data_IF_382341506684
#
_entry.id   IF_382341506684
#
_cell.length_a   1.000
_cell.length_b   1.000
_cell.length_c   1.000
_cell.angle_alpha   90.00
_cell.angle_beta   90.00
_cell.angle_gamma   90.00
#
_symmetry.space_group_name_H-M   'P 1'
#
loop_
_entity.id
_entity.type
_entity.pdbx_description
1 polymer ?
#
# COMPACT_ATOMS: atom_id res chain seq x y z
N UNK A 1 1.15 20.46 -14.60
CA UNK A 1 0.14 19.06 -15.29
C UNK A 1 -0.12 18.35 -14.11
N UNK A 2 -1.53 18.14 -14.23
CA UNK A 2 -2.07 17.15 -13.40
C UNK A 2 -1.98 15.66 -12.92
N UNK A 3 -1.49 14.65 -12.08
CA UNK A 3 -0.55 13.84 -12.00
C UNK A 3 -2.19 12.29 -12.16
N UNK A 4 -1.71 11.70 -13.06
CA UNK A 4 -2.73 10.48 -13.15
C UNK A 4 -1.99 9.23 -12.05
N UNK A 5 -3.46 8.55 -11.59
CA UNK A 5 -3.25 7.81 -10.97
C UNK A 5 -4.35 6.56 -11.43
N UNK A 6 -3.46 5.27 -12.60
CA UNK A 6 -4.38 4.54 -12.93
C UNK A 6 -5.20 3.37 -11.70
N UNK A 7 -6.09 2.73 -12.42
CA UNK A 7 -6.97 1.72 -11.54
C UNK A 7 -5.67 0.46 -11.00
N UNK A 8 -5.54 0.03 -9.82
CA UNK A 8 -4.98 -1.08 -9.44
C UNK A 8 -5.64 -2.23 -10.18
N UNK A 9 -5.12 -3.17 -11.01
CA UNK A 9 -5.74 -4.62 -11.59
C UNK A 9 -4.91 -5.77 -11.37
N UNK A 10 -5.14 -6.95 -11.51
CA UNK A 10 -4.01 -8.13 -11.84
C UNK A 10 -3.03 -7.76 -12.68
N UNK A 11 -3.28 -6.95 -13.65
CA UNK A 11 -1.91 -6.41 -14.66
C UNK A 11 -1.35 -5.39 -14.33
N UNK A 12 -1.31 -4.89 -13.09
CA UNK A 12 -0.28 -4.04 -12.83
C UNK A 12 0.53 -4.18 -12.20
N UNK A 13 2.36 -3.46 -12.71
CA UNK A 13 3.14 -3.76 -12.50
C UNK A 13 3.73 -2.75 -11.50
N UNK A 14 5.14 -3.43 -10.75
CA UNK A 14 5.71 -2.70 -9.50
C UNK A 14 7.17 -3.44 -9.59
N UNK A 15 7.69 -2.22 -9.81
CA UNK A 15 9.85 -3.14 -9.49
C UNK A 15 9.74 -3.92 -8.32
N UNK A 16 9.12 -4.07 -7.65
CA UNK A 16 8.87 -4.52 -6.03
C UNK A 16 7.89 -4.68 -5.34
N UNK A 17 7.76 -5.54 -4.96
CA UNK A 17 6.88 -6.13 -3.91
C UNK A 17 7.48 -6.09 -2.87
N UNK A 18 6.91 -5.65 -1.43
CA UNK A 18 7.60 -5.29 0.02
C UNK A 18 6.53 -6.63 0.81
N UNK A 19 6.80 -7.79 1.27
CA UNK A 19 5.29 -8.58 2.20
C UNK A 19 6.20 -8.10 3.43
N UNK A 20 4.74 -7.41 4.39
CA UNK A 20 5.28 -7.58 5.71
C UNK A 20 4.26 -8.21 6.65
N UNK A 21 4.61 -8.49 7.71
CA UNK A 21 4.28 -9.62 8.69
C UNK A 21 2.51 -9.26 9.16
N UNK A 22 1.71 -8.64 8.57
CA UNK A 22 0.37 -8.49 8.74
C UNK A 22 -0.45 -9.58 8.27
N UNK A 23 -1.74 -9.44 7.69
CA UNK A 23 -2.67 -10.52 7.23
C UNK A 23 -1.94 -11.02 5.98
N UNK A 24 -1.97 -12.13 5.53
CA UNK A 24 -1.14 -12.42 4.03
C UNK A 24 -2.77 -12.35 2.98
N UNK A 25 -2.07 -11.84 1.96
CA UNK A 25 -3.08 -11.68 1.16
C UNK A 25 -3.90 -12.91 0.43
N UNK A 26 -5.63 -12.94 0.18
CA UNK A 26 -6.44 -13.78 0.22
C UNK A 26 -7.17 -13.22 -1.22
N UNK A 27 -7.15 -11.91 -1.30
CA UNK A 27 -8.43 -11.68 -2.64
C UNK A 27 -7.11 -11.92 -4.25
N UNK A 28 -7.91 -12.03 -4.62
CA UNK A 28 -7.43 -12.48 -6.15
C UNK A 28 -6.25 -11.63 -6.83
N UNK A 29 -6.65 -9.41 -6.56
CA UNK A 29 -6.28 -8.75 -7.09
C UNK A 29 -4.26 -8.84 -6.15
N UNK A 30 -4.60 -8.31 -5.00
CA UNK A 30 -3.18 -8.56 -4.33
C UNK A 30 -2.42 -9.89 -4.29
N UNK A 31 -3.14 -11.24 -4.16
CA UNK A 31 -2.64 -12.64 -3.96
C UNK A 31 -1.84 -12.53 -5.65
N UNK A 32 -2.47 -12.23 -6.89
CA UNK A 32 -2.04 -12.18 -8.48
C UNK A 32 -0.65 -11.63 -8.44
N UNK A 33 -0.72 -10.35 -8.05
CA UNK A 33 0.68 -9.26 -8.14
C UNK A 33 1.20 -9.55 -7.12
N UNK A 34 1.08 -10.67 -5.92
CA UNK A 34 2.51 -11.34 -5.26
C UNK A 34 3.15 -12.17 -5.93
N UNK A 35 1.96 -13.08 -6.66
CA UNK A 35 2.46 -14.61 -7.45
C UNK A 35 3.55 -13.85 -8.94
N UNK A 36 3.12 -12.87 -9.26
CA UNK A 36 3.53 -12.46 -10.54
C UNK A 36 4.97 -11.65 -10.19
N UNK A 37 5.01 -11.45 -8.92
CA UNK A 37 6.01 -10.16 -8.78
C UNK A 37 7.35 -10.99 -9.19
N UNK A 38 8.31 -10.05 -10.12
CA UNK A 38 9.57 -10.11 -10.32
C UNK A 38 10.43 -9.91 -9.12
N UNK A 39 10.39 -9.05 -8.07
CA UNK A 39 10.89 -8.84 -6.94
C UNK A 39 9.90 -8.57 -5.55
N UNK A 40 10.53 -9.69 -4.34
CA UNK A 40 9.98 -9.49 -3.65
C UNK A 40 10.49 -9.79 -2.62
N UNK A 41 10.47 -8.57 -1.60
CA UNK A 41 11.36 -8.14 -0.65
C UNK A 41 10.45 -8.84 0.88
N UNK A 42 10.74 -9.83 1.57
CA UNK A 42 9.83 -9.91 3.10
C UNK A 42 10.50 -9.39 4.26
N UNK A 43 9.49 -8.31 4.90
CA UNK A 43 10.31 -7.93 6.16
C UNK A 43 10.10 -9.07 7.45
N UNK A 44 11.17 -9.09 7.66
CA UNK A 44 11.47 -9.82 8.68
C UNK A 44 10.27 -11.34 8.97
N UNK A 45 9.45 -11.54 10.16
CA UNK A 45 8.88 -12.51 10.24
C UNK A 45 7.91 -12.93 9.21
N UNK A 46 7.59 -11.84 7.99
CA UNK A 46 6.64 -12.43 7.19
C UNK A 46 7.83 -13.18 5.83
N UNK A 47 9.42 -13.58 6.29
CA UNK A 47 10.37 -14.05 5.41
C UNK A 47 10.30 -15.77 5.69
N UNK A 48 9.98 -15.73 7.02
CA UNK A 48 9.84 -17.11 7.62
C UNK A 48 8.22 -17.91 7.26
N UNK A 49 7.45 -16.86 6.99
CA UNK A 49 5.83 -17.59 6.48
C UNK A 49 5.70 -18.10 5.01
N UNK A 50 6.62 -17.08 4.40
CA UNK A 50 6.47 -17.13 2.59
C UNK A 50 7.12 -18.03 2.45
N UNK A 51 8.25 -18.27 3.09
CA UNK A 51 9.40 -19.62 2.91
C UNK A 51 8.54 -20.76 3.29
N UNK A 52 7.95 -21.15 4.59
CA UNK A 52 6.82 -22.09 4.89
C UNK A 52 5.18 -22.24 3.50
N UNK A 53 5.12 -21.13 3.09
CA UNK A 53 4.16 -21.29 1.27
C UNK A 53 4.93 -22.18 0.82
N UNK A 54 6.29 -22.53 0.86
CA UNK A 54 6.58 -22.85 -0.02
C UNK A 54 7.80 -22.41 -1.00
N UNK A 55 7.97 -20.63 -1.07
CA UNK A 55 8.19 -19.96 -2.28
C UNK A 55 9.37 -19.53 -1.01
N UNK A 56 10.37 -18.90 -2.30
CA UNK A 56 11.95 -18.29 -1.71
C UNK A 56 11.73 -17.05 -1.86
N UNK A 57 11.83 -15.58 -1.54
CA UNK A 57 11.73 -14.48 -1.15
C UNK A 57 13.12 -14.13 -2.04
N UNK A 58 12.99 -12.92 -2.91
CA UNK A 58 14.70 -12.08 -3.23
C UNK A 58 15.70 -11.66 -1.76
N UNK A 59 14.77 -11.39 -1.24
CA UNK A 59 15.40 -10.85 -0.14
C UNK A 59 14.16 -11.05 1.33
N UNK A 60 14.94 -10.52 2.50
CA UNK A 60 14.31 -10.84 3.57
C UNK A 60 15.48 -9.55 4.50
N UNK A 61 14.60 -8.71 4.90
CA UNK A 61 15.09 -7.08 5.74
C UNK A 61 14.10 -7.08 6.84
N UNK A 62 15.08 -6.71 7.76
CA UNK A 62 14.36 -6.48 9.28
C UNK A 62 15.80 -6.70 10.76
N UNK A 63 15.29 -6.75 11.37
CA UNK A 63 16.42 -7.08 12.84
C UNK A 63 16.89 -8.48 13.24
N UNK A 64 15.72 -9.71 12.60
CA UNK A 64 16.26 -10.69 12.53
C UNK A 64 15.86 -11.18 13.82
N UNK A 65 15.04 -10.51 14.60
CA UNK A 65 14.88 -10.88 16.23
C UNK A 65 14.02 -11.94 16.49
N UNK A 66 12.70 -12.05 15.07
CA UNK A 66 11.98 -13.28 14.69
C UNK A 66 12.37 -14.61 13.80
N UNK A 67 13.93 -14.74 13.84
CA UNK A 67 14.48 -15.68 12.89
C UNK A 67 15.77 -16.70 13.65
N UNK A 68 15.12 -17.73 13.75
CA UNK A 68 16.03 -18.97 14.21
C UNK A 68 17.31 -18.84 13.95
N UNK A 69 18.68 -19.05 14.89
CA UNK A 69 20.28 -18.91 14.06
C UNK A 69 19.85 -20.55 12.77
N UNK A 70 18.95 -21.61 12.90
CA UNK A 70 19.24 -22.01 11.59
C UNK A 70 18.46 -21.79 10.38
N UNK A 71 17.84 -20.93 10.89
CA UNK A 71 17.24 -20.18 9.47
C UNK A 71 18.05 -19.49 9.17
N UNK A 72 18.58 -18.44 9.53
CA UNK A 72 19.70 -16.98 9.59
C UNK A 72 20.85 -17.78 8.78
N UNK A 73 21.54 -19.05 9.51
CA UNK A 73 22.03 -19.43 8.38
C UNK A 73 21.96 -20.39 7.09
N UNK A 74 20.59 -20.96 7.10
CA UNK A 74 19.73 -21.73 5.72
C UNK A 74 19.87 -20.54 4.72
N UNK A 75 19.65 -19.47 5.55
CA UNK A 75 18.86 -17.99 4.11
C UNK A 75 19.85 -17.43 4.01
N UNK A 76 21.30 -17.03 4.66
CA UNK A 76 22.12 -16.22 4.90
C UNK A 76 22.43 -14.85 3.97
N UNK A 77 22.05 -15.67 2.34
CA UNK A 77 22.63 -15.29 1.24
C UNK A 77 21.62 -13.90 0.79
N UNK A 78 20.34 -14.26 1.28
CA UNK A 78 19.39 -13.45 0.88
C UNK A 78 18.79 -12.87 2.35
N UNK A 79 19.27 -12.85 3.26
CA UNK A 79 18.64 -12.10 4.61
C UNK A 79 19.94 -11.14 5.23
N UNK A 80 19.22 -9.63 5.21
CA UNK A 80 19.15 -8.39 5.33
C UNK A 80 19.44 -7.79 6.92
N UNK A 81 20.65 -7.98 7.45
CA UNK A 81 19.78 -7.57 8.87
C UNK A 81 20.33 -5.86 9.26
N UNK A 82 18.88 -5.31 9.71
CA UNK A 82 19.15 -3.60 9.88
C UNK A 82 18.52 -3.85 11.53
N UNK A 83 19.56 -3.47 12.28
CA UNK A 83 19.80 -3.35 13.54
C UNK A 83 19.23 -2.12 14.13
N UNK A 84 19.11 -0.92 13.52
CA UNK A 84 18.33 0.26 13.84
C UNK A 84 16.78 0.32 13.99
N UNK A 85 16.82 0.93 15.54
CA UNK A 85 15.17 0.88 15.79
C UNK A 85 14.46 2.17 15.86
N UNK A 86 14.97 2.79 15.17
CA UNK A 86 13.85 4.34 14.83
C UNK A 86 12.86 4.33 13.75
N UNK A 87 12.93 3.44 12.91
CA UNK A 87 12.38 3.01 11.97
C UNK A 87 11.65 1.20 11.68
N UNK A 88 10.18 1.19 11.77
CA UNK A 88 9.96 -0.16 11.60
C UNK A 88 10.31 -0.99 10.33
N UNK A 89 10.29 -2.46 9.87
CA UNK A 89 10.51 -2.69 8.77
C UNK A 89 10.15 -2.93 7.73
N UNK A 90 9.18 -2.13 7.98
CA UNK A 90 8.48 -1.35 6.26
C UNK A 90 8.90 -0.54 5.56
N UNK A 91 10.13 0.41 6.55
CA UNK A 91 10.79 1.04 6.18
C UNK A 91 12.00 0.58 6.02
N UNK A 92 12.54 -0.36 6.33
CA UNK A 92 14.00 -0.46 6.36
C UNK A 92 13.75 -1.27 4.97
N UNK A 93 12.76 -2.23 4.92
CA UNK A 93 12.79 -2.80 3.65
C UNK A 93 12.57 -1.94 2.12
N UNK A 94 11.87 -1.16 2.53
CA UNK A 94 11.86 0.07 1.10
C UNK A 94 13.03 0.82 1.14
N UNK A 95 14.10 1.36 1.81
CA UNK A 95 15.21 1.62 1.63
C UNK A 95 15.95 0.78 0.99
N UNK A 96 15.63 -0.99 1.39
CA UNK A 96 16.65 -1.59 0.65
C UNK A 96 16.68 -1.91 -0.25
N UNK A 97 15.01 -1.68 -1.02
CA UNK A 97 14.45 -1.91 -2.47
C UNK A 97 14.61 -0.48 -3.45
N UNK A 98 14.71 0.98 -2.33
CA UNK A 98 15.12 1.98 -3.19
C UNK A 98 16.63 1.77 -3.43
N UNK A 99 17.70 1.07 -2.75
CA UNK A 99 19.20 1.22 -3.08
C UNK A 99 19.44 0.69 -4.38
N UNK A 100 18.20 -0.30 -4.29
CA UNK A 100 17.97 -1.34 -6.15
C UNK A 100 17.99 -0.74 -7.28
N UNK A 101 17.30 0.51 -6.53
CA UNK A 101 17.21 1.37 -8.07
C UNK A 101 15.09 1.21 -8.21
N UNK A 102 14.81 0.80 -7.01
CA UNK A 102 13.16 0.82 -7.17
C UNK A 102 12.52 1.70 -7.29
N UNK A 103 11.96 2.08 -7.65
CA UNK A 103 11.10 3.36 -7.61
C UNK A 103 9.87 3.35 -7.79
N UNK A 104 8.80 2.08 -8.01
CA UNK A 104 7.39 1.79 -8.30
C UNK A 104 6.71 0.70 -6.79
N UNK A 105 6.75 0.64 -5.63
CA UNK A 105 6.84 -0.30 -4.61
C UNK A 105 5.07 -0.65 -4.53
N UNK A 106 4.95 -2.19 -4.34
CA UNK A 106 3.67 -2.40 -3.77
C UNK A 106 3.87 -2.84 -2.44
N UNK A 107 2.86 -2.65 -1.46
CA UNK A 107 3.32 -2.97 -0.03
C UNK A 107 1.95 -3.73 -0.01
N UNK A 108 2.35 -5.07 0.66
CA UNK A 108 1.25 -6.48 1.33
C UNK A 108 1.54 -6.97 2.21
N UNK A 109 0.51 -7.12 3.01
CA UNK A 109 0.51 -7.38 4.32
C UNK A 109 0.87 -6.43 5.23
N UNK A 110 0.62 -5.57 4.77
CA UNK A 110 0.99 -4.25 5.76
C UNK A 110 -0.17 -3.78 6.27
N UNK A 111 -1.35 -4.42 6.88
CA UNK A 111 -2.29 -4.37 7.39
C UNK A 111 -2.76 -5.70 8.01
N UNK A 112 -3.96 -5.17 8.60
CA UNK A 112 -4.57 -6.74 9.73
C UNK A 112 -3.69 -6.68 10.89
N UNK A 113 -4.11 -7.70 12.06
CA UNK A 113 -3.35 -8.14 13.22
C UNK A 113 -3.10 -6.65 14.06
N UNK A 114 -2.40 -6.09 14.18
CA UNK A 114 -2.45 -4.71 15.43
C UNK A 114 -2.42 -3.79 14.65
N UNK A 115 -3.42 -2.56 15.01
CA UNK A 115 -3.95 -1.22 14.88
C UNK A 115 -3.34 -0.33 14.56
N UNK A 116 -2.57 -0.02 15.80
CA UNK A 116 -0.90 0.15 15.66
C UNK A 116 -0.16 0.37 14.50
N UNK A 117 0.17 -0.81 14.56
CA UNK A 117 1.49 -0.97 13.05
C UNK A 117 0.65 -0.94 11.74
N UNK A 118 -0.53 -0.88 11.79
CA UNK A 118 -1.45 -0.94 10.56
C UNK A 118 -1.57 0.66 10.72
N UNK A 119 -1.97 1.55 11.32
CA UNK A 119 -2.14 2.94 11.36
C UNK A 119 -0.55 3.87 10.87
N UNK A 120 0.39 3.06 11.39
CA UNK A 120 1.72 3.41 10.94
C UNK A 120 2.63 2.89 9.63
N UNK A 121 1.90 1.70 8.96
CA UNK A 121 2.47 1.69 8.08
C UNK A 121 1.38 2.23 6.97
N UNK A 122 0.59 2.68 6.87
CA UNK A 122 -0.46 3.36 6.24
C UNK A 122 0.21 4.90 6.39
N UNK A 123 0.28 5.05 7.38
CA UNK A 123 1.14 6.87 7.60
C UNK A 123 2.30 6.58 6.65
N UNK A 124 3.07 5.81 7.01
CA UNK A 124 4.77 5.80 6.22
C UNK A 124 4.53 6.06 4.41
N UNK A 125 3.20 5.94 3.40
CA UNK A 125 3.30 5.84 2.77
C UNK A 125 3.14 7.93 1.68
N UNK A 126 3.26 8.28 2.52
CA UNK A 126 3.12 9.68 2.58
C UNK A 126 4.36 10.04 2.78
N UNK A 127 5.44 9.81 3.58
CA UNK A 127 6.51 10.13 4.06
C UNK A 127 7.69 9.51 2.77
N UNK A 128 7.41 7.86 2.26
CA UNK A 128 8.08 7.55 1.32
C UNK A 128 7.93 8.61 0.10
N UNK A 129 6.84 8.89 -0.28
CA UNK A 129 6.93 9.70 -1.45
C UNK A 129 7.58 10.95 -0.74
N UNK A 130 7.39 11.88 0.15
CA UNK A 130 7.92 13.25 0.43
C UNK A 130 9.66 12.86 0.26
N UNK A 131 10.27 11.91 1.13
CA UNK A 131 11.56 11.47 1.35
C UNK A 131 12.21 11.05 0.41
N UNK A 132 11.44 9.94 -0.23
CA UNK A 132 12.21 9.08 -1.07
C UNK A 132 11.91 9.06 -2.43
N UNK A 133 10.44 10.17 -2.96
CA UNK A 133 10.15 10.41 -3.94
C UNK A 133 9.79 8.71 -4.84
N UNK A 134 9.17 8.01 -4.28
CA UNK A 134 8.94 7.11 -4.87
C UNK A 134 7.60 6.94 -5.06
N UNK A 135 6.89 5.91 -5.88
CA UNK A 135 5.46 5.79 -5.97
C UNK A 135 5.05 4.69 -5.38
N UNK A 136 4.50 4.15 -4.00
CA UNK A 136 4.10 3.55 -3.28
C UNK A 136 2.32 2.80 -3.29
N UNK A 137 2.22 2.23 -3.30
CA UNK A 137 1.06 1.32 -3.05
C UNK A 137 0.53 0.25 -2.12
N UNK A 138 -0.28 0.59 -1.25
CA UNK A 138 -0.81 -0.68 -0.50
C UNK A 138 -1.60 -1.22 -0.40
N UNK A 139 -1.63 -2.07 -0.95
CA UNK A 139 -2.96 -3.16 -1.34
C UNK A 139 -2.90 -4.45 -0.07
N UNK A 140 -4.49 -4.20 -0.11
CA UNK A 140 -5.57 -4.63 0.93
C UNK A 140 -6.10 -5.74 0.20
N UNK A 141 -7.13 -6.80 1.16
CA UNK A 141 -8.03 -7.91 0.33
C UNK A 141 -9.17 -6.97 -0.09
N UNK A 142 -9.72 -5.55 -0.01
CA UNK A 142 -10.80 -4.94 -0.35
C UNK A 142 -10.16 -3.62 -0.86
N UNK A 143 -8.94 -3.39 -1.21
CA UNK A 143 -9.00 -2.13 -2.34
C UNK A 143 -7.01 -2.08 -1.91
N UNK A 144 -6.75 -0.66 -2.02
CA UNK A 144 -5.56 -0.49 -2.05
C UNK A 144 -5.75 1.14 -1.80
N UNK A 145 -4.18 1.65 -0.86
CA UNK A 145 -4.17 3.01 -0.90
C UNK A 145 -3.05 3.40 -1.97
N UNK A 146 -3.15 4.83 -2.09
CA UNK A 146 -1.72 5.84 -2.58
C UNK A 146 -1.52 6.86 -2.25
N UNK A 147 -0.24 7.58 -1.97
CA UNK A 147 0.05 8.87 -1.69
C UNK A 147 0.11 9.88 -2.84
N UNK A 148 -0.89 10.88 -2.76
CA UNK A 148 -0.87 11.68 -3.49
C UNK A 148 -0.43 13.26 -3.06
N UNK A 149 -0.55 14.41 -3.60
CA UNK A 149 -0.03 15.49 -3.76
C UNK A 149 -0.27 16.51 -4.64
N UNK A 150 -1.34 17.80 -4.60
CA UNK A 150 -1.87 18.74 -5.58
C UNK A 150 -2.45 18.19 -6.25
N UNK A 151 -2.92 19.25 -7.34
CA UNK A 151 -3.93 18.39 -8.32
C UNK A 151 -3.33 17.13 -9.04
N UNK A 152 -4.70 16.43 -8.61
CA UNK A 152 -4.79 15.01 -9.11
C UNK A 152 -5.57 14.28 -10.60
N UNK A 153 -5.43 13.17 -11.09
CA UNK A 153 -6.76 12.69 -11.69
C UNK A 153 -6.44 11.52 -11.31
N UNK A 154 -8.15 10.44 -10.81
CA UNK A 154 -7.69 9.06 -10.56
C UNK A 154 -8.96 8.54 -11.43
N UNK A 155 -8.14 7.48 -12.01
CA UNK A 155 -9.27 6.81 -12.62
C UNK A 155 -9.92 6.11 -11.65
N UNK A 156 -11.20 5.68 -12.02
CA UNK A 156 -12.22 5.13 -10.96
C UNK A 156 -13.27 4.43 -12.16
N UNK A 157 -14.29 3.89 -11.09
CA UNK A 157 -15.46 3.24 -12.27
C UNK A 157 -16.63 3.71 -11.12
N UNK A 158 -17.93 3.73 -11.68
CA UNK A 158 -19.21 4.33 -11.19
C UNK A 158 -19.47 3.59 -9.89
N UNK A 159 -19.56 3.52 -8.94
CA UNK A 159 -19.73 2.91 -7.67
C UNK A 159 -18.87 2.63 -6.39
N UNK A 160 -17.06 2.72 -7.20
CA UNK A 160 -16.38 2.68 -6.65
C UNK A 160 -16.21 3.47 -4.87
N UNK A 161 -16.42 2.85 -3.92
CA UNK A 161 -16.17 3.32 -2.70
C UNK A 161 -14.56 3.82 -2.20
N UNK A 162 -14.69 5.06 -2.76
CA UNK A 162 -13.33 6.09 -1.80
C UNK A 162 -13.09 6.49 -0.58
N UNK A 163 -11.80 6.56 0.10
CA UNK A 163 -11.89 7.70 0.86
C UNK A 163 -10.44 8.60 0.79
N UNK A 164 -11.03 9.93 1.28
CA UNK A 164 -9.88 10.52 1.33
C UNK A 164 -9.49 10.82 2.76
N UNK A 165 -8.06 10.69 2.81
CA UNK A 165 -7.27 10.91 4.58
C UNK A 165 -6.64 12.64 4.15
N UNK A 166 -6.79 13.82 4.87
CA UNK A 166 -6.56 14.53 4.41
C UNK A 166 -5.29 14.78 5.50
N UNK A 167 -3.75 15.13 4.98
CA UNK A 167 -2.30 15.36 5.59
C UNK A 167 -2.01 16.53 5.97
N UNK A 168 -2.17 17.55 5.08
CA UNK A 168 -1.41 18.65 5.32
C UNK A 168 -2.18 20.11 4.06
N UNK A 169 -3.62 19.31 3.39
CA UNK A 169 -4.27 20.23 2.72
C UNK A 169 -5.03 21.30 3.22
N UNK A 170 -5.00 22.50 3.38
CA UNK A 170 -5.46 23.76 3.14
C UNK A 170 -6.65 23.99 2.26
N UNK A 171 -6.60 23.64 0.82
CA UNK A 171 -7.56 23.30 0.32
C UNK A 171 -7.68 21.97 -0.37
N UNK A 172 -9.32 21.84 -0.61
CA UNK A 172 -9.24 20.03 -1.02
C UNK A 172 -10.48 20.09 -1.84
N UNK A 173 -10.39 19.67 -2.60
CA UNK A 173 -11.97 19.54 -3.84
C UNK A 173 -11.87 18.44 -4.55
N UNK A 174 -12.64 17.62 -4.85
CA UNK A 174 -13.20 16.85 -5.60
C UNK A 174 -14.47 17.33 -6.70
N UNK A 175 -14.20 16.50 -7.88
CA UNK A 175 -15.10 16.09 -9.11
C UNK A 175 -15.29 14.83 -9.56
N UNK A 176 -16.59 14.25 -9.66
CA UNK A 176 -16.49 12.76 -9.80
C UNK A 176 -16.68 12.00 -9.01
N UNK A 177 -17.00 12.52 -7.25
CA UNK A 177 -17.67 12.31 -6.49
C UNK A 177 -19.01 12.37 -6.08
N UNK A 178 -19.57 11.77 -5.05
CA UNK A 178 -21.17 11.27 -5.02
C UNK A 178 -21.30 12.54 -3.99
N UNK A 179 -20.28 12.77 -2.96
CA UNK A 179 -20.44 13.62 -1.88
C UNK A 179 -19.17 14.96 -1.96
N UNK A 180 -19.65 16.08 -1.87
CA UNK A 180 -18.57 17.22 -1.94
C UNK A 180 -17.41 17.45 -0.89
N UNK A 181 -16.40 17.38 -1.45
CA UNK A 181 -15.46 17.57 -0.22
C UNK A 181 -14.67 18.25 0.14
N UNK A 182 -13.94 18.99 0.76
CA UNK A 182 -13.30 19.99 1.67
C UNK A 182 -12.29 19.70 2.08
N UNK A 183 -11.17 20.57 2.37
CA UNK A 183 -9.70 20.62 3.74
C UNK A 183 -10.94 20.19 4.78
N UNK A 184 -10.75 18.63 4.96
CA UNK A 184 -10.96 18.06 6.13
C UNK A 184 -10.22 18.59 7.33
N UNK A 185 -11.29 19.21 8.81
CA UNK A 185 -10.12 19.11 10.16
C UNK A 185 -9.63 18.23 9.84
N UNK A 186 -10.52 16.46 10.05
CA UNK A 186 -9.92 15.87 10.79
C UNK A 186 -9.82 14.94 9.75
N UNK A 187 -8.54 13.93 9.86
CA UNK A 187 -7.93 12.82 8.75
C UNK A 187 -8.84 11.90 8.31
N UNK A 188 -10.13 11.43 9.27
CA UNK A 188 -11.33 10.47 9.31
C UNK A 188 -12.38 11.31 7.93
N UNK A 189 -12.62 12.31 8.17
CA UNK A 189 -13.98 12.85 7.61
C UNK A 189 -13.99 12.90 6.36
N UNK A 190 -13.18 12.28 5.48
CA UNK A 190 -13.03 12.52 4.14
C UNK A 190 -13.54 10.78 3.99
N UNK A 191 -14.00 10.01 4.77
CA UNK A 191 -14.11 8.46 4.14
C UNK A 191 -15.28 8.24 3.69
N UNK A 192 -15.67 7.06 2.71
CA UNK A 192 -16.81 6.00 2.59
C UNK A 192 -17.31 7.29 1.15
N UNK A 193 -17.02 8.15 0.35
CA UNK A 193 -17.19 8.08 -0.93
C UNK A 193 -17.52 7.52 -1.67
N UNK A 194 -17.81 8.22 -3.18
CA UNK A 194 -18.37 7.13 -3.66
C UNK A 194 -18.21 8.12 -5.35
N UNK A 195 -17.23 7.26 -6.02
CA UNK A 195 -16.81 7.48 -7.65
C UNK A 195 -18.61 7.68 -8.41
N UNK A 196 -18.70 8.74 -8.94
CA UNK A 196 -19.85 8.71 -9.97
C UNK A 196 -19.73 8.35 -11.38
N UNK A 197 -18.41 7.76 -11.88
CA UNK A 197 -18.27 7.78 -13.05
C UNK A 197 -16.87 7.22 -13.41
N UNK A 198 -15.57 7.30 -14.57
CA UNK A 198 -14.70 7.03 -14.95
C UNK A 198 -13.57 7.13 -14.17
N UNK A 199 -13.81 9.17 -13.90
CA UNK A 199 -12.25 9.75 -12.98
C UNK A 199 -13.07 10.15 -11.85
N UNK A 200 -11.85 10.43 -10.83
CA UNK A 200 -11.95 11.75 -10.24
C UNK A 200 -11.14 12.66 -10.12
N UNK A 201 -11.61 14.02 -10.11
CA UNK A 201 -10.31 14.77 -10.21
C UNK A 201 -10.59 15.55 -9.17
N UNK A 202 -8.86 15.77 -8.12
CA UNK A 202 -9.01 16.27 -6.75
C UNK A 202 -7.97 17.63 -7.42
N UNK A 203 -8.05 18.78 -6.77
CA UNK A 203 -7.61 20.04 -6.41
C UNK A 203 -7.18 20.39 -5.36
N UNK A 204 -5.94 20.36 -5.13
CA UNK A 204 -5.36 20.64 -3.38
C UNK A 204 -4.09 21.35 -3.75
N UNK A 205 -3.57 21.83 -2.46
CA UNK A 205 -2.27 22.05 -2.06
C UNK A 205 -1.79 21.65 -1.47
N UNK A 206 -2.01 20.68 -0.78
CA UNK A 206 -1.09 19.97 0.45
C UNK A 206 -1.13 18.35 -0.29
N UNK A 207 -0.66 17.73 0.67
CA UNK A 207 -0.41 16.14 0.16
C UNK A 207 -1.60 15.03 1.25
N UNK A 208 -2.19 14.30 0.61
CA UNK A 208 -3.28 13.04 0.98
C UNK A 208 -3.24 12.01 0.65
N UNK A 209 -3.84 11.00 1.41
CA UNK A 209 -4.07 9.47 1.06
C UNK A 209 -5.35 9.48 0.60
N UNK A 210 -5.13 8.77 -0.56
CA UNK A 210 -6.53 7.68 -1.09
C UNK A 210 -6.75 6.70 -0.94
N UNK A 211 -7.85 5.97 -0.49
CA UNK A 211 -7.83 4.58 -0.30
C UNK A 211 -9.40 4.19 -1.45
N UNK A 212 -9.32 3.03 -2.51
CA UNK A 212 -9.79 2.96 -3.44
C UNK A 212 -9.99 1.63 -3.39
N UNK A 213 -11.27 1.01 -3.59
CA UNK A 213 -11.91 -0.15 -3.59
C UNK A 213 -11.77 -0.91 -5.14
N UNK A 214 -11.40 -2.22 -4.86
CA UNK A 214 -11.23 -3.24 -6.33
C UNK A 214 -12.69 -3.36 -6.84
N UNK A 215 -13.98 -3.29 -5.92
CA UNK A 215 -15.42 -3.44 -6.73
C UNK A 215 -16.36 -2.50 -5.77
N UNK A 216 -17.43 -1.93 -6.57
CA UNK A 216 -18.58 -1.11 -5.92
C UNK A 216 -19.27 -1.47 -5.39
N UNK A 217 -19.72 -0.76 -4.49
CA UNK A 217 -20.59 -1.10 -3.33
C UNK A 217 -21.81 -1.83 -3.23
N UNK A 218 -21.89 -2.06 -4.58
CA UNK A 218 -22.79 -3.09 -4.70
C UNK A 218 -22.96 -4.61 -4.81
N UNK A 219 -21.55 -4.49 -5.85
CA UNK A 219 -20.83 -5.75 -5.97
C UNK A 219 -19.91 -6.62 -4.91
N UNK A 220 -19.95 -5.87 -3.78
CA UNK A 220 -19.26 -6.36 -2.45
C UNK A 220 -20.25 -6.44 -1.89
N UNK A 221 -21.03 -6.21 -1.85
CA UNK A 221 -22.56 -6.82 -1.03
C UNK A 221 -23.13 -8.02 -1.63
N UNK A 222 -23.07 -8.26 -3.03
CA UNK A 222 -23.46 -9.74 -3.48
C UNK A 222 -21.98 -10.73 -2.88
N UNK A 223 -21.17 -10.79 -2.82
CA UNK A 223 -20.18 -11.64 -2.32
C UNK A 223 -20.24 -11.90 -1.01
N UNK A 224 -20.82 -11.14 0.19
CA UNK A 224 -21.04 -11.45 1.55
C UNK A 224 -22.47 -12.60 1.81
N UNK A 225 -23.38 -12.82 0.51
CA UNK A 225 -24.12 -13.79 1.13
C UNK A 225 -23.25 -15.14 -0.06
N UNK A 226 -22.49 -15.60 -0.35
CA UNK A 226 -21.85 -16.63 -0.76
C UNK A 226 -20.46 -17.24 0.23
#
# INVERSE_FOLDING_TARGET
MSKYYPLINKNSEFDAVILCDGDYPSAEIPLHILRNANFICCCDGAGNKYIRRGKIPNAIVGDGDSMSKNFKRKYKDIIHIETEQDTNDQTKATRFCINKGFKNIAYLGATGKREDHTLGNIGHLTNYRKEFNIKSVMLTDYGYFVSAQGNCRFASFKGQQVSFFNIDCSKFESKGTKWKTHAYKYWWQGTLNEALGDEIEIKSDGSFLVFRTYLSKQDSLGRRHL
#
